data_IF_641158179149
#
_entry.id   IF_641158179149
#
_cell.length_a   1.000
_cell.length_b   1.000
_cell.length_c   1.000
_cell.angle_alpha   90.00
_cell.angle_beta   90.00
_cell.angle_gamma   90.00
#
_symmetry.space_group_name_H-M   'P 1'
#
loop_
_entity.id
_entity.type
_entity.pdbx_description
1 polymer ?
#
# COMPACT_ATOMS: atom_id res chain seq x y z
N UNK A 1 37.76 -16.46 -5.61
CA UNK A 1 38.63 -15.39 -5.43
C UNK A 1 37.86 -13.89 -5.93
N UNK A 2 38.01 -13.24 -5.09
CA UNK A 2 37.55 -11.82 -5.45
C UNK A 2 35.87 -11.13 -5.59
N UNK A 3 35.24 -12.39 -5.70
CA UNK A 3 33.65 -12.43 -5.24
C UNK A 3 32.98 -11.70 -3.72
N UNK A 4 32.47 -11.06 -3.70
CA UNK A 4 31.89 -10.96 -2.36
C UNK A 4 30.38 -11.92 -2.32
N UNK A 5 30.15 -12.79 -0.93
CA UNK A 5 29.59 -13.70 -1.17
C UNK A 5 28.90 -13.69 0.85
N UNK A 6 27.45 -14.18 0.72
CA UNK A 6 26.87 -14.35 1.80
C UNK A 6 27.48 -16.01 2.65
N UNK A 7 27.57 -15.63 3.72
CA UNK A 7 28.17 -17.38 4.42
C UNK A 7 27.56 -17.19 5.70
N UNK A 8 26.30 -18.40 5.98
CA UNK A 8 26.02 -18.99 7.11
C UNK A 8 27.04 -19.79 8.11
N UNK A 9 27.46 -19.33 9.42
CA UNK A 9 28.25 -19.60 10.03
C UNK A 9 27.61 -21.11 10.91
N UNK A 10 28.32 -22.11 10.27
CA UNK A 10 27.62 -23.16 11.07
C UNK A 10 28.42 -23.36 12.76
N UNK A 11 29.41 -22.90 12.90
CA UNK A 11 29.76 -22.94 14.37
C UNK A 11 31.65 -21.81 14.30
N UNK A 12 31.54 -21.47 15.24
CA UNK A 12 31.98 -20.81 16.24
C UNK A 12 32.25 -20.34 17.47
N UNK A 13 33.00 -21.22 18.53
CA UNK A 13 33.45 -21.10 19.58
C UNK A 13 34.45 -20.23 19.76
N UNK A 14 34.53 -19.49 21.08
CA UNK A 14 35.33 -17.88 21.20
C UNK A 14 36.83 -18.94 21.58
N UNK A 15 37.12 -19.86 21.32
CA UNK A 15 38.35 -20.69 21.00
C UNK A 15 38.92 -21.10 19.79
N UNK A 16 38.17 -21.39 18.66
CA UNK A 16 38.36 -21.49 17.49
C UNK A 16 39.39 -20.66 16.64
N UNK A 17 40.14 -20.52 16.43
CA UNK A 17 40.93 -19.08 14.94
C UNK A 17 40.85 -18.42 14.86
N UNK A 18 39.43 -19.27 13.43
CA UNK A 18 38.72 -18.84 12.68
C UNK A 18 37.45 -19.38 12.50
N UNK A 19 36.25 -18.64 12.33
CA UNK A 19 35.02 -19.36 12.14
C UNK A 19 34.82 -20.09 11.38
N UNK A 20 34.03 -21.30 11.29
CA UNK A 20 33.86 -21.79 9.94
C UNK A 20 32.39 -21.66 8.77
N UNK A 21 32.15 -21.51 8.06
CA UNK A 21 30.96 -21.34 7.59
C UNK A 21 30.81 -21.81 6.11
N UNK A 22 29.04 -22.03 5.49
CA UNK A 22 28.66 -22.09 4.37
C UNK A 22 28.43 -21.24 3.37
N UNK A 23 29.35 -20.96 2.56
CA UNK A 23 28.76 -19.97 1.50
C UNK A 23 27.39 -20.29 0.92
N UNK A 24 26.43 -19.27 0.99
CA UNK A 24 25.19 -19.60 0.42
C UNK A 24 24.64 -19.09 -0.74
N UNK A 25 25.27 -18.23 -0.60
CA UNK A 25 25.27 -17.07 -1.87
C UNK A 25 26.53 -16.16 -2.41
N UNK A 26 26.42 -16.70 -3.66
CA UNK A 26 27.68 -15.65 -4.67
C UNK A 26 27.06 -14.36 -5.06
N UNK A 27 27.24 -12.96 -4.35
CA UNK A 27 26.47 -11.65 -4.79
C UNK A 27 27.05 -11.29 -6.07
N UNK A 28 28.31 -11.28 -6.26
CA UNK A 28 28.92 -10.33 -7.34
C UNK A 28 30.40 -10.07 -6.94
N UNK A 29 30.76 -8.89 -7.71
CA UNK A 29 31.98 -8.30 -7.49
C UNK A 29 31.85 -7.51 -6.67
N UNK A 30 32.94 -7.14 -5.82
CA UNK A 30 32.71 -5.75 -4.29
C UNK A 30 32.85 -4.41 -4.89
N UNK A 31 31.90 -3.48 -4.80
CA UNK A 31 31.03 -2.02 -4.53
C UNK A 31 30.62 -2.18 -6.26
N UNK A 32 29.93 -3.35 -6.79
CA UNK A 32 29.11 -3.44 -7.54
C UNK A 32 27.42 -3.14 -7.03
N UNK A 33 27.15 -2.33 -7.66
CA UNK A 33 25.48 -1.98 -6.81
C UNK A 33 25.02 -2.99 -6.77
N UNK A 34 24.73 -3.79 -7.57
CA UNK A 34 23.70 -5.41 -7.40
C UNK A 34 24.18 -6.08 -6.34
N UNK A 35 25.79 -6.74 -6.13
CA UNK A 35 26.55 -6.87 -5.26
C UNK A 35 26.27 -6.67 -3.56
N UNK A 36 26.32 -5.16 -3.87
CA UNK A 36 26.01 -4.52 -2.55
C UNK A 36 24.57 -4.26 -1.62
N UNK A 37 23.58 -4.47 -2.74
CA UNK A 37 22.22 -4.25 -2.36
C UNK A 37 21.54 -5.54 -1.88
N UNK A 38 21.83 -6.75 -2.74
CA UNK A 38 21.49 -7.82 -2.23
C UNK A 38 22.20 -8.43 -1.40
N UNK A 39 23.34 -7.97 -0.77
CA UNK A 39 23.99 -8.16 0.74
C UNK A 39 23.79 -7.18 1.84
N UNK A 40 23.15 -6.06 1.57
CA UNK A 40 22.54 -5.64 2.26
C UNK A 40 21.08 -6.01 2.97
N UNK A 41 20.33 -6.55 1.69
CA UNK A 41 19.07 -7.35 1.39
C UNK A 41 19.43 -9.13 2.73
N UNK A 42 20.03 -9.45 2.21
CA UNK A 42 20.21 -11.28 3.17
C UNK A 42 20.74 -10.42 4.25
N UNK A 43 21.53 -9.45 4.45
CA UNK A 43 22.13 -9.44 6.02
C UNK A 43 20.70 -9.09 7.16
N UNK A 44 19.49 -8.57 6.38
CA UNK A 44 18.57 -8.30 7.16
C UNK A 44 17.47 -9.13 7.10
N UNK A 45 17.69 -10.01 6.52
CA UNK A 45 17.31 -11.84 6.69
C UNK A 45 16.28 -11.79 5.03
N UNK A 46 16.30 -10.86 4.45
CA UNK A 46 15.72 -10.68 3.04
C UNK A 46 16.27 -11.38 1.90
N UNK A 47 15.80 -12.67 1.16
CA UNK A 47 16.21 -13.20 0.17
C UNK A 47 15.33 -12.84 -0.83
N UNK A 48 15.81 -12.49 -2.38
CA UNK A 48 15.18 -12.39 -3.34
C UNK A 48 14.27 -13.52 -3.93
N UNK A 49 15.15 -14.65 -3.84
CA UNK A 49 14.98 -16.18 -4.06
C UNK A 49 13.77 -16.25 -3.69
N UNK A 50 12.87 -17.41 -4.19
CA UNK A 50 11.85 -18.18 -3.49
C UNK A 50 12.71 -19.21 -3.45
N UNK A 51 12.30 -20.61 -2.24
CA UNK A 51 12.18 -21.62 -2.60
C UNK A 51 11.71 -22.18 -4.13
N UNK A 52 11.89 -23.41 -4.79
CA UNK A 52 11.54 -24.29 -6.00
C UNK A 52 10.09 -24.55 -5.57
N UNK A 53 9.99 -25.11 -4.63
CA UNK A 53 8.36 -25.53 -4.57
C UNK A 53 7.54 -24.54 -4.23
N UNK A 54 7.86 -23.84 -3.83
CA UNK A 54 6.76 -21.99 -3.83
C UNK A 54 6.56 -21.70 -5.25
N UNK A 55 7.85 -21.13 -6.14
CA UNK A 55 7.92 -21.05 -7.20
C UNK A 55 6.81 -22.22 -8.08
N UNK A 56 6.88 -22.99 -8.23
CA UNK A 56 6.16 -24.28 -8.73
C UNK A 56 4.92 -24.11 -8.01
N UNK A 57 4.60 -23.73 -6.86
CA UNK A 57 2.78 -23.73 -6.66
C UNK A 57 2.91 -22.35 -7.54
N UNK A 58 3.41 -21.19 -7.35
CA UNK A 58 2.93 -19.84 -8.33
C UNK A 58 2.34 -20.20 -9.57
N UNK A 59 3.21 -20.93 -10.41
CA UNK A 59 3.35 -20.63 -11.47
C UNK A 59 2.46 -21.90 -11.53
N UNK A 60 1.77 -23.17 -11.11
CA UNK A 60 0.81 -23.65 -11.27
C UNK A 60 -0.54 -23.31 -11.29
N UNK A 61 -1.01 -22.21 -10.07
CA UNK A 61 -1.83 -21.22 -10.31
C UNK A 61 -2.36 -20.37 -11.17
N UNK A 62 -1.46 -20.12 -12.16
CA UNK A 62 -1.55 -19.34 -13.04
C UNK A 62 -1.82 -19.94 -14.26
N UNK A 63 -1.79 -21.07 -14.47
CA UNK A 63 -2.56 -22.07 -15.21
C UNK A 63 -4.18 -22.47 -14.68
N UNK A 64 -4.46 -21.96 -13.85
CA UNK A 64 -5.94 -22.57 -13.16
C UNK A 64 -6.76 -21.37 -13.59
N UNK A 65 -7.95 -21.34 -14.40
CA UNK A 65 -8.79 -20.39 -14.76
C UNK A 65 -9.90 -20.03 -13.68
N UNK A 66 -9.80 -19.33 -13.54
CA UNK A 66 -11.20 -18.80 -12.58
C UNK A 66 -12.42 -19.03 -13.28
N UNK A 67 -13.52 -20.20 -12.34
CA UNK A 67 -14.17 -20.95 -12.41
C UNK A 67 -15.72 -19.79 -12.92
N UNK A 68 -16.61 -20.71 -13.28
CA UNK A 68 -18.12 -19.79 -13.48
C UNK A 68 -18.87 -19.50 -12.13
N UNK A 69 -18.38 -20.15 -11.08
CA UNK A 69 -19.32 -20.87 -9.50
C UNK A 69 -18.74 -19.82 -9.56
N UNK A 70 -16.98 -19.38 -9.27
CA UNK A 70 -16.67 -18.57 -8.07
C UNK A 70 -16.58 -16.88 -8.60
N UNK A 71 -17.05 -16.73 -10.65
CA UNK A 71 -17.32 -15.40 -10.55
C UNK A 71 -18.49 -15.31 -10.36
N UNK A 72 -19.80 -16.11 -10.26
CA UNK A 72 -21.03 -16.04 -10.06
C UNK A 72 -21.32 -15.85 -8.27
N UNK A 73 -20.46 -16.42 -7.50
CA UNK A 73 -20.48 -16.12 -6.52
C UNK A 73 -20.22 -14.59 -5.77
N UNK A 74 -19.71 -14.16 -6.57
CA UNK A 74 -19.32 -12.42 -6.52
C UNK A 74 -20.16 -11.74 -7.06
N UNK A 75 -20.17 -10.25 -6.80
CA UNK A 75 -20.89 -9.12 -7.41
C UNK A 75 -19.82 -8.69 -8.59
N UNK A 76 -20.53 -8.91 -9.69
CA UNK A 76 -19.56 -8.46 -10.97
C UNK A 76 -20.27 -6.45 -11.00
N UNK A 77 -19.05 -5.92 -11.14
CA UNK A 77 -18.41 -5.20 -11.29
C UNK A 77 -17.67 -3.95 -12.39
N UNK A 78 -17.61 -5.26 -13.69
CA UNK A 78 -16.87 -5.29 -15.09
C UNK A 78 -17.25 -4.26 -15.88
N UNK A 79 -19.07 -4.09 -15.67
CA UNK A 79 -19.03 -3.08 -16.45
C UNK A 79 -19.36 -1.72 -15.43
N UNK A 80 -18.35 -1.85 -14.92
CA UNK A 80 -17.63 -0.16 -13.89
C UNK A 80 -16.73 0.48 -14.50
N UNK A 81 -16.92 1.43 -15.03
CA UNK A 81 -15.36 2.52 -15.74
C UNK A 81 -14.75 2.07 -14.03
N UNK A 82 -13.33 1.07 -14.08
CA UNK A 82 -12.09 0.96 -13.01
C UNK A 82 -11.38 1.27 -13.47
N UNK A 83 -10.34 1.93 -12.84
CA UNK A 83 -8.81 1.94 -13.13
C UNK A 83 -7.75 2.49 -11.77
N UNK A 84 -6.42 2.03 -11.97
CA UNK A 84 -5.42 1.84 -10.82
C UNK A 84 -4.60 3.68 -11.35
N UNK A 85 -3.96 3.69 -9.93
CA UNK A 85 -3.28 5.00 -9.96
C UNK A 85 -1.94 5.09 -8.78
N UNK A 86 -0.83 4.53 -9.84
CA UNK A 86 0.36 4.26 -9.17
C UNK A 86 1.33 5.27 -9.43
N UNK A 87 2.33 4.33 -8.95
CA UNK A 87 3.66 5.06 -9.48
C UNK A 87 4.28 4.25 -10.58
N UNK A 88 5.25 5.18 -11.63
CA UNK A 88 4.84 4.95 -12.83
C UNK A 88 6.41 3.81 -13.22
N UNK A 89 6.72 3.38 -12.56
CA UNK A 89 7.45 1.81 -11.86
C UNK A 89 6.68 0.97 -11.36
N UNK A 90 5.93 1.02 -10.95
CA UNK A 90 4.93 -0.12 -10.04
C UNK A 90 4.53 -1.30 -11.02
N UNK A 91 4.70 -2.49 -10.67
CA UNK A 91 3.84 -3.41 -11.24
C UNK A 91 2.93 -4.03 -10.58
N UNK A 92 2.92 -4.04 -9.17
CA UNK A 92 2.07 -4.62 -8.31
C UNK A 92 0.94 -3.72 -8.04
N UNK A 93 -0.45 -3.48 -8.88
CA UNK A 93 -1.39 -2.76 -8.47
C UNK A 93 -2.29 -3.45 -7.45
N UNK A 94 -1.94 -3.13 -6.10
CA UNK A 94 -2.66 -3.79 -5.40
C UNK A 94 -4.57 -3.00 -5.52
N UNK A 95 -4.71 -2.01 -5.61
CA UNK A 95 -5.76 -1.18 -5.09
C UNK A 95 -6.31 -0.75 -6.63
N UNK A 96 -8.05 -0.25 -6.75
CA UNK A 96 -8.02 0.17 -7.85
C UNK A 96 -9.38 0.84 -7.29
N UNK A 97 -10.14 1.69 -7.91
CA UNK A 97 -11.36 2.28 -7.62
C UNK A 97 -12.10 2.26 -9.10
N UNK A 98 -13.18 2.11 -8.61
CA UNK A 98 -14.52 2.76 -9.66
C UNK A 98 -15.42 3.50 -9.25
N UNK A 99 -16.23 3.76 -10.25
CA UNK A 99 -16.88 5.40 -10.39
C UNK A 99 -17.80 5.25 -11.39
N UNK A 100 -18.92 5.29 -10.62
CA UNK A 100 -20.36 5.35 -11.67
C UNK A 100 -21.37 7.01 -11.07
N UNK A 101 -21.73 7.48 -11.93
CA UNK A 101 -23.11 8.38 -11.23
C UNK A 101 -24.62 7.54 -11.43
N UNK A 102 -25.23 7.22 -10.05
CA UNK A 102 -26.11 6.76 -9.81
C UNK A 102 -27.72 7.49 -10.78
N UNK A 103 -28.56 6.77 -10.60
CA UNK A 103 -30.04 7.62 -11.23
C UNK A 103 -30.00 8.86 -10.29
N UNK A 104 -30.02 8.60 -9.27
CA UNK A 104 -30.98 9.69 -7.86
C UNK A 104 -29.50 10.59 -7.84
N UNK A 105 -28.42 11.21 -8.94
CA UNK A 105 -27.68 11.89 -8.83
C UNK A 105 -26.54 11.94 -7.83
N UNK A 106 -26.41 10.59 -6.80
CA UNK A 106 -25.07 10.82 -5.95
C UNK A 106 -24.46 9.92 -6.73
N UNK A 107 -23.07 9.60 -6.22
CA UNK A 107 -22.20 8.52 -6.95
C UNK A 107 -22.20 7.10 -6.50
N UNK A 108 -21.93 6.36 -6.78
CA UNK A 108 -20.50 4.89 -6.44
C UNK A 108 -19.96 5.21 -6.70
N UNK A 109 -19.40 4.88 -5.85
CA UNK A 109 -17.57 4.49 -5.46
C UNK A 109 -16.99 3.35 -5.01
N UNK A 110 -16.54 2.40 -5.96
CA UNK A 110 -15.87 1.25 -5.14
C UNK A 110 -13.95 1.70 -4.86
N UNK A 111 -13.60 1.03 -3.98
CA UNK A 111 -12.62 0.58 -3.69
C UNK A 111 -12.03 -0.90 -3.58
N UNK A 112 -11.15 -1.31 -4.54
CA UNK A 112 -11.11 -2.54 -4.93
C UNK A 112 -9.66 -2.91 -4.75
N UNK A 113 -9.61 -4.15 -4.07
CA UNK A 113 -8.39 -4.43 -2.96
C UNK A 113 -7.62 -5.84 -4.17
N UNK A 114 -6.81 -6.30 -4.38
CA UNK A 114 -6.95 -7.64 -5.32
C UNK A 114 -7.12 -8.98 -4.24
N UNK A 115 -8.09 -9.54 -4.35
CA UNK A 115 -8.32 -10.90 -3.79
C UNK A 115 -7.71 -11.74 -3.06
N UNK A 116 -6.03 -11.54 -2.83
CA UNK A 116 -5.12 -12.24 -2.56
C UNK A 116 -5.18 -13.85 -1.88
N UNK A 117 -6.10 -13.92 -1.10
CA UNK A 117 -6.54 -14.99 -0.24
C UNK A 117 -7.26 -15.81 -1.07
N UNK A 118 -7.40 -15.27 -2.55
CA UNK A 118 -8.30 -16.64 -3.60
C UNK A 118 -7.25 -17.23 -3.52
N UNK A 119 -6.04 -16.60 -4.31
CA UNK A 119 -4.76 -17.78 -4.53
C UNK A 119 -4.07 -18.25 -3.45
N UNK A 120 -3.85 -17.46 -2.54
CA UNK A 120 -2.60 -18.20 -1.19
C UNK A 120 -3.72 -18.45 -0.23
N UNK A 121 -4.18 -19.58 -0.40
CA UNK A 121 -4.97 -20.80 0.49
C UNK A 121 -4.07 -21.11 2.23
N UNK A 122 -4.37 -20.84 3.09
CA UNK A 122 -3.89 -21.30 4.83
C UNK A 122 -3.43 -23.04 4.33
N UNK A 123 -2.11 -22.63 4.88
CA UNK A 123 -1.16 -24.05 5.09
C UNK A 123 -0.78 -24.70 3.79
N UNK A 124 -0.43 -23.79 2.77
CA UNK A 124 0.13 -24.43 1.48
C UNK A 124 1.54 -23.79 1.68
N UNK A 125 2.51 -23.99 0.37
CA UNK A 125 3.92 -23.48 0.59
C UNK A 125 3.73 -21.95 0.51
N UNK A 126 3.35 -21.70 -0.42
CA UNK A 126 2.87 -19.97 -0.41
C UNK A 126 2.42 -19.16 0.79
N UNK A 127 1.52 -19.74 1.54
CA UNK A 127 1.45 -19.02 3.11
C UNK A 127 2.22 -18.85 3.60
N UNK A 128 2.79 -20.55 3.58
CA UNK A 128 4.34 -20.33 4.77
C UNK A 128 4.82 -19.49 4.12
N UNK A 129 5.61 -19.49 2.96
CA UNK A 129 6.88 -18.43 2.96
C UNK A 129 6.10 -16.91 2.71
N UNK A 130 5.11 -16.65 3.21
CA UNK A 130 4.53 -15.19 2.94
C UNK A 130 4.30 -14.83 4.33
N UNK A 131 4.46 -15.84 5.23
CA UNK A 131 4.30 -15.88 6.90
C UNK A 131 5.98 -15.17 7.07
N UNK A 132 6.45 -15.87 6.26
CA UNK A 132 7.76 -16.16 6.81
C UNK A 132 8.56 -14.65 6.31
N UNK A 133 8.25 -14.29 5.35
CA UNK A 133 8.70 -13.09 4.46
C UNK A 133 8.18 -11.61 5.46
N UNK A 134 6.37 -11.71 5.59
CA UNK A 134 5.99 -10.78 6.08
C UNK A 134 5.37 -9.46 5.57
N UNK A 135 6.47 -9.45 4.80
CA UNK A 135 6.28 -7.80 3.81
C UNK A 135 6.76 -7.57 2.67
N UNK A 136 6.61 -7.38 1.44
CA UNK A 136 7.86 -6.89 0.43
C UNK A 136 8.75 -5.35 0.70
N UNK A 137 9.74 -5.75 0.17
CA UNK A 137 10.81 -4.83 0.56
C UNK A 137 11.35 -4.01 -0.49
N UNK A 138 11.04 -2.71 -0.49
CA UNK A 138 11.01 -2.08 -1.67
C UNK A 138 12.80 -1.41 -1.67
N UNK A 139 13.92 -1.45 -2.56
CA UNK A 139 15.00 -0.47 -2.74
C UNK A 139 14.75 -0.22 -3.61
N UNK A 140 16.13 1.06 -3.61
CA UNK A 140 15.75 1.88 -4.53
C UNK A 140 16.20 1.65 -5.74
N UNK A 141 16.27 0.34 -6.17
CA UNK A 141 16.73 -0.18 -7.61
C UNK A 141 15.65 -1.57 -7.80
N UNK A 142 14.90 -1.69 -6.81
CA UNK A 142 14.29 -3.14 -7.15
C UNK A 142 13.24 -3.36 -5.97
N UNK A 143 12.36 -4.20 -6.01
CA UNK A 143 11.65 -4.94 -5.04
C UNK A 143 12.03 -6.24 -4.52
N UNK A 144 12.07 -6.71 -3.52
CA UNK A 144 12.12 -7.81 -3.07
C UNK A 144 10.39 -8.19 -2.76
N UNK A 145 9.88 -8.98 -3.50
CA UNK A 145 7.79 -9.39 -2.94
C UNK A 145 8.15 -10.22 -1.85
N UNK A 146 6.80 -10.09 -1.09
CA UNK A 146 6.35 -10.86 -0.02
C UNK A 146 5.81 -12.46 -0.78
N UNK A 147 5.76 -12.10 -2.30
CA UNK A 147 4.71 -13.00 -2.90
C UNK A 147 5.36 -13.27 -4.12
N UNK A 148 5.97 -14.41 -4.38
CA UNK A 148 6.77 -14.90 -6.24
C UNK A 148 5.90 -13.94 -7.04
N UNK A 149 6.43 -13.08 -8.28
CA UNK A 149 5.97 -12.46 -9.13
C UNK A 149 4.58 -12.65 -10.28
N UNK A 150 4.49 -13.77 -10.56
CA UNK A 150 3.32 -14.60 -10.87
C UNK A 150 2.02 -14.08 -10.16
N UNK A 151 2.51 -14.35 -8.86
CA UNK A 151 0.73 -13.97 -8.00
C UNK A 151 1.25 -12.09 -7.84
N UNK A 152 2.11 -11.55 -7.71
CA UNK A 152 2.34 -10.12 -7.41
C UNK A 152 2.44 -9.35 -8.01
N UNK A 153 2.46 -9.58 -9.18
CA UNK A 153 2.74 -8.61 -10.80
C UNK A 153 1.65 -9.00 -11.70
N UNK A 154 1.19 -9.96 -11.51
CA UNK A 154 0.03 -10.97 -12.44
C UNK A 154 -0.91 -11.13 -11.61
N UNK A 155 -1.00 -12.71 -11.17
CA UNK A 155 -2.95 -13.06 -10.78
C UNK A 155 -3.59 -11.77 -10.28
N UNK A 156 -2.61 -11.31 -8.63
CA UNK A 156 -3.15 -10.26 -7.43
C UNK A 156 -2.89 -8.97 -8.66
N UNK A 157 -2.59 -8.29 -9.47
CA UNK A 157 -2.16 -6.97 -9.59
C UNK A 157 -2.86 -7.14 -10.95
N UNK A 158 -3.67 -6.06 -10.29
CA UNK A 158 -5.34 -5.38 -11.04
C UNK A 158 -4.87 -4.47 -12.50
N UNK A 159 -3.98 -5.67 -13.49
CA UNK A 159 -3.32 -4.80 -14.74
C UNK A 159 -4.69 -4.70 -15.19
N UNK A 160 -4.25 -3.39 -16.33
CA UNK A 160 -5.26 -3.30 -17.01
C UNK A 160 -5.89 -3.90 -18.54
N UNK A 161 -7.01 -3.69 -19.19
CA UNK A 161 -7.88 -4.30 -19.70
C UNK A 161 -7.85 -6.26 -19.40
N UNK A 162 -7.90 -6.83 -17.91
CA UNK A 162 -7.86 -7.65 -17.66
C UNK A 162 -9.44 -7.59 -16.13
N UNK A 163 -9.88 -8.77 -16.67
CA UNK A 163 -10.40 -9.92 -15.34
C UNK A 163 -9.83 -9.85 -13.69
N UNK A 164 -10.36 -9.25 -12.63
CA UNK A 164 -9.76 -9.80 -11.67
C UNK A 164 -10.97 -9.62 -10.19
N UNK A 165 -10.24 -10.44 -9.70
CA UNK A 165 -10.55 -10.51 -8.61
C UNK A 165 -10.12 -10.33 -7.40
N UNK A 166 -11.33 -9.39 -6.60
CA UNK A 166 -11.10 -8.28 -5.80
C UNK A 166 -12.10 -8.70 -4.10
N UNK A 167 -11.39 -8.10 -3.47
CA UNK A 167 -12.15 -8.08 -2.10
C UNK A 167 -12.91 -6.45 -2.05
N UNK A 168 -13.76 -5.94 -2.11
CA UNK A 168 -14.61 -4.66 -2.09
C UNK A 168 -15.19 -3.50 -1.49
N UNK A 169 -15.11 -2.59 -0.95
CA UNK A 169 -15.47 -1.48 -0.07
C UNK A 169 -16.22 -0.76 -0.99
N UNK A 170 -17.53 -0.67 -1.44
CA UNK A 170 -18.78 -0.07 -2.16
C UNK A 170 -19.53 1.13 -1.32
N UNK A 171 -19.52 2.19 -1.80
CA UNK A 171 -20.26 3.58 -1.07
C UNK A 171 -20.61 4.15 -2.23
N UNK A 172 -21.60 4.31 -1.51
CA UNK A 172 -23.49 5.69 -2.15
C UNK A 172 -22.65 7.06 -1.42
N UNK A 173 -22.28 8.20 -2.41
CA UNK A 173 -22.12 9.11 -1.85
C UNK A 173 -22.60 10.48 -2.15
N UNK A 174 -23.12 11.05 -1.24
CA UNK A 174 -24.00 12.09 -1.98
C UNK A 174 -22.86 13.07 -2.57
N UNK A 175 -23.48 14.13 -3.20
CA UNK A 175 -22.79 15.36 -3.52
C UNK A 175 -21.68 16.06 -2.30
N UNK A 176 -22.07 16.19 -1.54
CA UNK A 176 -21.37 16.57 0.09
C UNK A 176 -20.45 16.09 0.19
N UNK A 177 -20.09 14.44 -0.40
CA UNK A 177 -18.89 13.47 0.04
C UNK A 177 -19.80 12.68 1.29
N UNK A 178 -20.73 12.25 1.60
CA UNK A 178 -21.59 12.02 3.10
C UNK A 178 -21.71 10.79 2.64
N UNK A 179 -21.64 9.27 3.38
CA UNK A 179 -21.72 8.41 2.86
C UNK A 179 -23.27 7.76 3.09
N UNK A 180 -24.07 7.22 2.05
CA UNK A 180 -25.44 7.15 2.15
C UNK A 180 -25.96 5.66 2.17
N UNK A 181 -25.46 4.77 1.76
CA UNK A 181 -25.08 3.24 1.80
C UNK A 181 -23.68 2.53 1.88
N UNK A 182 -23.52 1.23 2.81
CA UNK A 182 -22.01 0.71 2.27
C UNK A 182 -21.94 -0.80 2.00
N UNK A 183 -21.05 -1.47 1.20
CA UNK A 183 -21.37 -2.68 1.09
C UNK A 183 -19.82 -3.05 0.90
N UNK A 184 -19.69 -4.42 1.16
CA UNK A 184 -18.51 -4.94 1.69
C UNK A 184 -18.16 -6.67 0.90
N UNK A 185 -17.53 -6.93 0.06
CA UNK A 185 -17.56 -8.28 0.16
C UNK A 185 -16.80 -8.09 -1.58
N UNK A 186 -17.08 -10.02 -1.96
CA UNK A 186 -15.84 -10.17 -3.02
C UNK A 186 -16.46 -9.38 -4.61
N UNK A 187 -15.56 -9.48 -5.05
CA UNK A 187 -16.43 -8.74 -6.32
C UNK A 187 -15.07 -9.23 -7.23
N UNK A 188 -15.68 -9.32 -9.05
CA UNK A 188 -15.10 -9.07 -10.02
C UNK A 188 -15.05 -7.88 -10.64
N UNK A 189 -13.94 -7.52 -11.19
CA UNK A 189 -14.09 -5.82 -11.76
C UNK A 189 -12.96 -6.35 -13.18
N UNK A 190 -13.46 -5.31 -13.93
CA UNK A 190 -12.77 -4.79 -15.47
C UNK A 190 -11.63 -3.54 -15.01
N UNK A 191 -10.02 -4.12 -15.31
CA UNK A 191 -9.80 -3.12 -14.89
C UNK A 191 -9.65 -2.10 -16.58
N UNK A 192 -10.37 -1.11 -16.85
CA UNK A 192 -10.17 -0.44 -18.14
C UNK A 192 -8.85 0.28 -18.26
N UNK A 193 -7.94 1.14 -16.86
CA UNK A 193 -6.84 1.80 -17.48
C UNK A 193 -6.16 1.91 -15.87
N UNK A 194 -5.12 1.71 -16.35
CA UNK A 194 -4.14 1.91 -15.16
C UNK A 194 -2.74 3.49 -15.89
N UNK A 195 -3.03 3.99 -14.62
CA UNK A 195 -2.37 5.47 -14.71
C UNK A 195 -0.81 5.70 -13.69
N UNK A 196 -0.50 6.39 -14.34
CA UNK A 196 0.95 6.90 -13.52
C UNK A 196 0.14 8.32 -12.77
N UNK A 197 0.55 8.60 -11.56
CA UNK A 197 -0.11 9.67 -10.68
C UNK A 197 0.62 10.60 -11.40
N UNK A 198 1.80 11.05 -12.27
CA UNK A 198 1.76 12.06 -12.69
C UNK A 198 0.56 12.24 -14.04
N UNK A 199 0.60 11.20 -14.90
CA UNK A 199 -0.70 10.89 -15.76
C UNK A 199 -1.48 11.20 -15.30
N UNK A 200 -2.47 11.12 -14.41
CA UNK A 200 -3.70 11.54 -13.92
C UNK A 200 -3.60 13.09 -13.10
N UNK A 201 -2.48 13.51 -12.64
CA UNK A 201 -2.59 14.56 -12.46
C UNK A 201 -2.25 15.80 -13.34
N UNK A 202 -1.85 15.19 -14.26
CA UNK A 202 -1.89 16.24 -15.64
C UNK A 202 -2.94 16.44 -16.43
N UNK A 203 -3.78 15.24 -16.74
CA UNK A 203 -5.55 15.30 -16.56
C UNK A 203 -6.50 16.29 -16.01
N UNK A 204 -5.85 16.26 -14.47
CA UNK A 204 -6.98 16.81 -13.44
C UNK A 204 -6.53 18.42 -14.29
N UNK A 205 -5.10 18.79 -14.38
CA UNK A 205 -4.28 20.00 -14.41
C UNK A 205 -4.72 20.67 -15.85
N UNK A 206 -5.19 19.78 -16.76
CA UNK A 206 -5.27 20.32 -17.97
C UNK A 206 -6.91 20.50 -18.55
N UNK A 207 -7.88 19.93 -17.43
CA UNK A 207 -8.89 19.69 -17.49
C UNK A 207 -9.56 19.27 -18.70
N UNK A 208 -8.96 18.16 -19.12
CA UNK A 208 -9.46 16.82 -20.43
C UNK A 208 -8.78 15.64 -20.54
N UNK A 209 -8.97 14.50 -20.83
CA UNK A 209 -8.23 13.91 -21.01
C UNK A 209 -9.31 12.09 -20.77
N UNK A 210 -8.94 11.22 -21.13
CA UNK A 210 -9.61 10.12 -20.46
C UNK A 210 -9.83 9.87 -19.17
N UNK A 211 -11.18 9.78 -18.90
CA UNK A 211 -11.41 9.18 -17.09
C UNK A 211 -11.54 10.73 -16.44
N UNK A 212 -11.52 11.98 -17.48
CA UNK A 212 -11.41 13.90 -16.71
C UNK A 212 -12.42 13.98 -15.89
N UNK A 213 -13.47 13.74 -16.25
CA UNK A 213 -14.83 13.90 -15.17
C UNK A 213 -15.25 12.55 -14.21
N UNK A 214 -14.73 11.73 -14.33
CA UNK A 214 -14.59 10.61 -13.42
C UNK A 214 -13.54 11.08 -12.29
N UNK A 215 -12.02 11.75 -12.58
CA UNK A 215 -11.27 11.59 -11.82
C UNK A 215 -11.07 13.33 -11.42
N UNK A 216 -12.34 14.25 -11.78
CA UNK A 216 -12.01 15.39 -11.32
C UNK A 216 -13.26 15.08 -10.05
N UNK A 217 -14.42 14.93 -10.01
CA UNK A 217 -15.53 14.08 -9.51
C UNK A 217 -14.70 13.69 -8.43
N UNK A 218 -14.06 12.40 -8.40
CA UNK A 218 -13.43 11.82 -7.58
C UNK A 218 -12.50 12.71 -6.81
N UNK A 219 -11.86 14.09 -7.34
CA UNK A 219 -10.96 14.62 -6.53
C UNK A 219 -11.37 15.69 -5.75
N UNK A 220 -12.96 16.08 -6.22
CA UNK A 220 -13.32 17.03 -5.40
C UNK A 220 -13.95 16.25 -4.21
N UNK A 221 -14.49 15.27 -4.34
CA UNK A 221 -15.18 14.29 -2.93
C UNK A 221 -14.10 14.24 -2.26
N UNK A 222 -12.84 13.59 -2.69
CA UNK A 222 -11.44 13.57 -1.64
C UNK A 222 -11.33 14.44 -0.90
N UNK A 223 -11.12 15.64 -1.67
CA UNK A 223 -11.14 17.20 -1.05
C UNK A 223 -12.35 17.33 0.19
N UNK A 224 -13.70 16.92 0.01
CA UNK A 224 -14.57 17.06 0.83
C UNK A 224 -13.85 16.39 2.29
N UNK A 225 -13.54 14.89 1.78
CA UNK A 225 -13.27 14.07 2.77
C UNK A 225 -11.88 14.69 3.81
N UNK A 226 -11.35 15.05 3.05
CA UNK A 226 -9.84 15.22 3.73
C UNK A 226 -10.24 16.85 4.50
N UNK A 227 -11.13 17.63 4.35
CA UNK A 227 -11.48 18.52 4.43
C UNK A 227 -12.06 18.23 6.30
N UNK A 228 -13.29 17.10 5.97
CA UNK A 228 -13.76 16.75 6.86
C UNK A 228 -12.85 16.04 8.08
N UNK A 229 -11.93 14.75 7.63
CA UNK A 229 -11.16 14.25 8.25
C UNK A 229 -10.08 15.14 9.43
N UNK A 230 -9.68 16.38 8.62
CA UNK A 230 -8.91 17.60 9.35
C UNK A 230 -9.69 17.97 10.16
N UNK A 231 -11.03 18.81 10.36
CA UNK A 231 -11.77 19.22 11.46
C UNK A 231 -12.29 18.58 12.03
N UNK A 232 -11.96 16.91 12.38
CA UNK A 232 -12.12 15.84 13.41
C UNK A 232 -10.98 15.74 14.04
N UNK A 233 -9.96 16.61 13.71
CA UNK A 233 -8.54 16.35 14.38
C UNK A 233 -7.37 15.27 13.71
N UNK A 234 -7.46 15.00 12.67
CA UNK A 234 -6.45 14.74 12.04
C UNK A 234 -5.19 15.14 11.97
N UNK A 235 -3.74 14.79 12.01
CA UNK A 235 -2.81 15.53 12.04
C UNK A 235 -2.48 15.51 10.36
N UNK A 236 -1.94 16.59 9.68
CA UNK A 236 -0.79 16.55 8.11
C UNK A 236 0.38 16.51 8.59
N UNK A 237 1.05 15.35 8.39
CA UNK A 237 2.24 15.02 8.36
C UNK A 237 3.27 14.54 7.43
N UNK A 238 2.90 16.01 6.49
CA UNK A 238 3.81 16.21 4.86
C UNK A 238 5.45 15.88 5.29
N UNK A 239 5.47 14.50 5.32
CA UNK A 239 7.08 14.68 4.91
C UNK A 239 7.83 14.76 3.45
N UNK A 240 9.19 14.80 3.42
CA UNK A 240 9.63 15.14 2.00
C UNK A 240 9.75 13.95 1.73
N UNK A 241 9.50 13.13 0.51
CA UNK A 241 9.73 12.04 0.54
C UNK A 241 11.34 12.31 -0.72
N UNK A 242 12.43 11.40 -0.25
CA UNK A 242 13.49 11.83 -1.16
C UNK A 242 13.30 10.41 -2.24
N UNK A 243 13.16 10.47 -3.41
CA UNK A 243 13.42 9.58 -4.56
C UNK A 243 15.07 9.97 -5.12
N UNK A 244 15.39 8.94 -6.15
CA UNK A 244 16.69 8.65 -6.73
C UNK A 244 16.41 8.49 -8.10
N UNK A 245 17.05 9.14 -8.47
CA UNK A 245 16.89 8.96 -10.58
C UNK A 245 17.91 7.76 -10.58
N UNK A 246 17.52 6.51 -11.47
CA UNK A 246 18.49 5.71 -11.59
C UNK A 246 19.08 5.86 -13.06
N UNK A 247 20.29 4.77 -13.41
CA UNK A 247 20.57 4.95 -15.03
C UNK A 247 20.19 3.55 -15.60
N UNK A 248 20.14 3.28 -16.72
CA UNK A 248 19.99 2.25 -16.71
C UNK A 248 20.56 0.53 -16.30
N UNK A 249 21.39 0.97 -15.65
CA UNK A 249 22.34 -0.12 -14.32
C UNK A 249 22.04 0.01 -12.75
N UNK A 250 20.66 0.92 -13.22
CA UNK A 250 20.06 1.06 -11.88
C UNK A 250 20.59 1.57 -10.40
N UNK A 251 22.36 2.83 -11.43
CA UNK A 251 22.98 3.19 -10.19
C UNK A 251 22.48 4.91 -9.85
N UNK A 252 22.07 5.07 -9.03
CA UNK A 252 21.69 6.30 -8.73
C UNK A 252 22.42 7.73 -9.43
N UNK A 253 21.97 8.51 -10.53
CA UNK A 253 22.39 9.50 -11.67
C UNK A 253 21.93 10.81 -10.37
N UNK A 254 20.70 11.03 -9.76
CA UNK A 254 20.41 12.16 -9.30
C UNK A 254 19.38 12.04 -8.28
N UNK A 255 19.46 13.06 -7.17
CA UNK A 255 18.52 12.75 -5.84
C UNK A 255 17.21 14.06 -6.30
N UNK A 256 15.98 13.71 -6.38
CA UNK A 256 15.06 14.65 -6.21
C UNK A 256 13.88 14.63 -5.25
N UNK A 257 13.02 15.59 -4.97
CA UNK A 257 12.17 15.19 -3.89
C UNK A 257 10.93 15.22 -4.69
N UNK A 258 10.15 14.10 -4.23
CA UNK A 258 8.57 13.74 -4.65
C UNK A 258 7.70 14.73 -4.39
N UNK A 259 7.51 15.31 -5.16
CA UNK A 259 6.03 16.28 -5.44
C UNK A 259 4.40 15.29 -5.00
N UNK A 260 3.61 15.61 -3.87
CA UNK A 260 2.56 14.84 -3.52
C UNK A 260 1.40 15.96 -4.27
N UNK A 261 1.11 15.03 -5.38
CA UNK A 261 0.28 16.25 -6.27
C UNK A 261 -1.48 15.98 -5.52
N UNK A 262 -2.43 16.13 -6.06
CA UNK A 262 -4.18 15.75 -5.49
C UNK A 262 -4.45 13.91 -5.96
N UNK A 263 -4.09 13.34 -6.86
CA UNK A 263 -3.82 12.23 -7.62
C UNK A 263 -3.72 11.28 -5.87
N UNK A 264 -2.27 11.77 -5.78
CA UNK A 264 -1.80 10.91 -4.24
C UNK A 264 -3.04 11.18 -2.74
N UNK A 265 -2.70 12.41 -2.91
CA UNK A 265 -4.61 12.58 -2.27
C UNK A 265 -5.60 11.77 -2.19
N UNK A 266 -5.86 11.31 -3.72
CA UNK A 266 -6.98 11.10 -4.20
C UNK A 266 -7.21 9.74 -3.12
N UNK A 267 -6.38 8.87 -3.72
CA UNK A 267 -5.67 7.28 -3.58
C UNK A 267 -6.23 7.54 -2.16
N UNK A 268 -5.08 8.31 -0.84
CA UNK A 268 -5.06 8.29 0.34
C UNK A 268 -6.41 8.02 0.78
N UNK A 269 -7.45 9.15 0.83
CA UNK A 269 -8.61 9.85 0.80
C UNK A 269 -9.38 8.37 0.77
N UNK A 270 -9.66 7.62 -0.41
CA UNK A 270 -10.21 6.87 -1.00
C UNK A 270 -9.58 5.37 0.03
N UNK A 271 -8.81 5.07 0.46
CA UNK A 271 -8.15 4.05 1.28
C UNK A 271 -8.42 4.30 2.69
N UNK A 272 -8.24 5.34 3.04
CA UNK A 272 -8.58 5.70 4.67
C UNK A 272 -9.94 5.85 4.67
N UNK A 273 -10.83 5.80 3.84
CA UNK A 273 -12.63 5.66 3.85
C UNK A 273 -12.96 4.01 3.86
N UNK A 274 -12.08 3.37 2.90
CA UNK A 274 -12.30 2.46 3.22
C UNK A 274 -12.13 1.29 4.01
N UNK A 275 -10.99 1.75 4.78
CA UNK A 275 -10.00 1.04 5.89
C UNK A 275 -11.10 1.34 7.57
N UNK A 276 -11.51 2.91 7.44
CA UNK A 276 -12.11 3.09 8.20
C UNK A 276 -13.91 2.21 8.34
N UNK A 277 -14.00 2.61 7.04
CA UNK A 277 -15.94 2.05 7.09
C UNK A 277 -15.98 0.18 7.21
N UNK A 278 -14.66 -0.32 6.87
CA UNK A 278 -14.25 -1.65 6.96
C UNK A 278 -14.53 -1.96 8.71
N UNK A 279 -13.26 -1.34 9.23
CA UNK A 279 -13.02 -1.53 10.65
C UNK A 279 -14.48 -1.11 11.37
N UNK A 280 -14.92 -0.03 11.52
CA UNK A 280 -16.93 0.31 11.78
C UNK A 280 -17.93 -0.87 11.36
N UNK A 281 -17.44 -1.52 10.02
CA UNK A 281 -18.59 -2.56 10.04
C UNK A 281 -17.99 -3.93 11.06
N UNK A 282 -17.41 -4.17 10.75
CA UNK A 282 -16.28 -5.54 11.83
C UNK A 282 -17.66 -5.54 13.07
N UNK A 283 -16.46 -3.82 13.81
CA UNK A 283 -16.36 -3.79 15.04
C UNK A 283 -18.19 -3.92 15.60
N UNK A 284 -19.48 -3.65 14.41
CA UNK A 284 -20.88 -3.32 14.32
C UNK A 284 -20.49 -5.15 14.74
N UNK A 285 -20.15 -5.72 13.59
CA UNK A 285 -21.19 -7.06 13.69
C UNK A 285 -20.12 -7.90 14.90
N UNK A 286 -19.22 -7.46 15.80
CA UNK A 286 -18.62 -8.12 16.42
C UNK A 286 -19.47 -7.75 17.44
N UNK A 287 -20.27 -7.10 18.19
CA UNK A 287 -21.38 -6.83 18.79
C UNK A 287 -22.10 -7.92 19.51
N UNK A 288 -22.52 -8.56 18.06
CA UNK A 288 -23.47 -9.84 17.70
C UNK A 288 -22.94 -11.20 17.62
N UNK A 289 -21.56 -11.26 17.20
CA UNK A 289 -20.92 -12.43 17.33
C UNK A 289 -19.79 -11.79 17.25
N UNK A 290 -18.93 -13.16 17.92
CA UNK A 290 -17.70 -12.82 18.20
C UNK A 290 -16.52 -12.62 16.85
N UNK A 291 -16.01 -12.07 16.23
CA UNK A 291 -15.63 -12.06 15.27
C UNK A 291 -13.79 -11.40 15.37
N UNK A 292 -12.92 -12.22 15.20
CA UNK A 292 -11.71 -11.50 15.24
C UNK A 292 -11.28 -10.22 14.07
N UNK A 293 -10.64 -9.78 13.91
CA UNK A 293 -10.09 -8.20 13.18
C UNK A 293 -9.16 -7.91 13.89
N UNK A 294 -8.01 -7.67 12.84
CA UNK A 294 -6.67 -6.98 13.21
C UNK A 294 -6.49 -5.51 13.23
N UNK A 295 -6.91 -4.94 13.98
CA UNK A 295 -7.00 -3.51 14.03
C UNK A 295 -5.40 -3.10 14.53
N UNK A 296 -4.88 -1.58 13.57
CA UNK A 296 -3.68 -1.07 13.85
C UNK A 296 -3.84 0.34 14.90
N UNK A 297 -3.33 -0.20 16.34
CA UNK A 297 -3.64 1.12 17.38
C UNK A 297 -2.48 1.57 17.75
N UNK A 298 -2.83 3.04 17.97
CA UNK A 298 -1.46 4.03 18.47
C UNK A 298 -2.17 4.08 19.90
N UNK A 299 -1.03 4.11 20.68
CA UNK A 299 -1.20 4.68 21.88
C UNK A 299 -0.81 6.44 22.08
N UNK A 300 -1.28 6.85 22.90
CA UNK A 300 -1.48 8.34 23.34
C UNK A 300 -0.19 8.44 23.62
N UNK A 301 0.46 9.44 23.50
CA UNK A 301 1.70 10.04 23.36
C UNK A 301 1.95 10.19 24.76
N UNK A 302 3.44 9.90 25.04
CA UNK A 302 3.71 9.83 26.48
C UNK A 302 3.83 11.60 27.16
N UNK A 303 3.03 11.60 28.52
CA UNK A 303 2.75 13.08 28.92
C UNK A 303 4.11 13.56 28.93
N UNK A 304 4.94 13.10 29.58
CA UNK A 304 6.61 13.40 29.71
C UNK A 304 6.86 14.40 28.91
N UNK A 305 7.04 13.53 27.20
CA UNK A 305 7.20 14.01 25.94
C UNK A 305 6.21 15.14 25.46
N UNK A 306 4.95 14.77 26.14
CA UNK A 306 3.89 15.99 25.70
C UNK A 306 4.39 17.49 26.40
N UNK A 307 4.92 17.17 27.57
CA UNK A 307 5.21 18.67 28.51
C UNK A 307 6.64 19.38 28.14
N UNK A 308 7.37 18.42 27.74
CA UNK A 308 9.09 18.73 26.99
C UNK A 308 8.87 19.46 25.74
N UNK A 309 7.82 18.77 24.90
CA UNK A 309 7.51 19.59 23.89
C UNK A 309 7.08 20.78 24.26
N UNK A 310 5.84 21.43 24.85
CA UNK A 310 4.79 22.39 25.33
C UNK A 310 6.30 23.31 26.16
N UNK A 311 6.85 23.19 27.27
CA UNK A 311 7.63 24.00 27.02
C UNK A 311 8.95 24.54 26.63
N UNK A 312 9.26 23.53 25.42
CA UNK A 312 10.01 23.99 24.48
C UNK A 312 9.38 25.13 24.15
N UNK A 313 8.18 24.78 22.90
CA UNK A 313 7.19 25.74 22.10
C UNK A 313 7.34 27.38 22.65
N UNK A 314 7.15 26.90 24.17
CA UNK A 314 6.84 28.42 24.84
C UNK A 314 7.71 29.17 25.06
N UNK A 315 9.24 28.46 24.79
CA UNK A 315 10.16 29.03 25.31
C UNK A 315 10.59 29.96 23.72
N UNK A 316 10.58 29.19 22.76
CA UNK A 316 10.19 29.90 21.41
C UNK A 316 9.25 30.78 20.36
N UNK A 317 8.28 31.31 21.92
CA UNK A 317 6.69 31.82 21.53
C UNK A 317 5.50 31.24 20.96
N UNK A 318 6.38 29.85 20.88
CA UNK A 318 4.51 29.61 20.44
C UNK A 318 3.99 28.86 21.43
N UNK A 319 3.40 29.16 22.88
CA UNK A 319 2.77 28.34 23.70
C UNK A 319 1.12 27.80 22.74
N UNK A 320 1.49 26.36 23.43
CA UNK A 320 0.07 25.41 23.08
C UNK A 320 -0.54 25.09 24.29
N UNK A 321 -2.06 25.41 24.16
CA UNK A 321 -2.74 24.92 25.35
C UNK A 321 -2.78 23.27 25.50
N UNK A 322 -2.51 23.01 26.89
CA UNK A 322 -2.65 21.38 26.86
C UNK A 322 -3.89 21.41 27.71
N UNK A 323 -4.51 20.27 27.63
CA UNK A 323 -5.45 19.61 27.99
C UNK A 323 -5.32 18.13 28.95
N UNK A 324 -5.17 17.75 30.68
CA UNK A 324 -4.88 17.02 30.70
C UNK A 324 -3.26 15.91 30.31
N UNK A 325 -2.26 16.46 29.91
CA UNK A 325 -1.47 16.28 30.00
C UNK A 325 -0.89 16.37 28.65
N UNK A 326 -1.87 16.80 27.57
CA UNK A 326 -2.17 16.30 26.20
C UNK A 326 -2.04 17.69 25.40
N UNK A 327 -1.29 17.75 24.40
CA UNK A 327 -1.64 18.89 23.25
C UNK A 327 -2.92 18.59 22.33
N UNK A 328 -3.89 19.13 22.12
CA UNK A 328 -5.53 18.84 21.33
C UNK A 328 -4.83 18.71 19.70
N UNK A 329 -5.38 18.12 18.78
CA UNK A 329 -5.03 17.77 17.92
C UNK A 329 -4.96 19.25 16.96
N UNK A 330 -6.59 19.76 17.20
CA UNK A 330 -6.41 21.71 16.29
C UNK A 330 -4.94 22.15 16.99
N UNK A 331 -4.21 21.78 18.32
CA UNK A 331 -3.35 23.23 18.18
C UNK A 331 -2.30 22.29 18.04
N UNK A 332 -1.91 21.20 17.47
CA UNK A 332 -0.85 20.49 16.52
C UNK A 332 -0.72 20.76 15.27
N UNK A 333 -2.11 20.78 14.53
CA UNK A 333 -2.20 21.38 13.34
C UNK A 333 -1.48 22.98 12.97
N UNK A 334 -1.88 23.92 13.73
CA UNK A 334 -1.51 25.05 13.84
C UNK A 334 0.25 25.53 14.11
N UNK A 335 0.40 24.08 14.31
CA UNK A 335 2.22 24.49 14.43
C UNK A 335 2.93 23.63 13.21
N UNK A 336 1.99 23.37 12.53
CA UNK A 336 2.57 22.21 11.22
C UNK A 336 2.28 23.62 10.13
N UNK A 337 1.35 24.19 10.29
CA UNK A 337 1.48 24.98 9.60
C UNK A 337 1.99 26.50 9.56
#
# INVERSE_FOLDING_TARGET
VGQKVFVVIDNWTSQSESPRGTITHVLGAPLENNAEMLGIALEKGFDRHFPPDVDAEANALEKIPVTDAEIASRRDMRAIATFTIDPADAKDFDDALSFQVLPNGNIELGVHIADVSHYVQPGTKLDDEAKKRSTSVYLVDRTIPMLPEALSNDLCSLNANTDKLTMSAIFELDQNGNVKTEWFGKTIIHSDKRFAYEEAQAILDAGTGIYHDELKTMNDVAKKLTKARMAAGALSLDQDEVKFKLDDNGVPIAVYRKVRGDTNRLIEEYMLLANLKVAEFIAKKSQVKENIFVYRVHDAPEKGKMQDLHDFLKKIGYPLKMIDGYIPAKEHNKLLE
#
